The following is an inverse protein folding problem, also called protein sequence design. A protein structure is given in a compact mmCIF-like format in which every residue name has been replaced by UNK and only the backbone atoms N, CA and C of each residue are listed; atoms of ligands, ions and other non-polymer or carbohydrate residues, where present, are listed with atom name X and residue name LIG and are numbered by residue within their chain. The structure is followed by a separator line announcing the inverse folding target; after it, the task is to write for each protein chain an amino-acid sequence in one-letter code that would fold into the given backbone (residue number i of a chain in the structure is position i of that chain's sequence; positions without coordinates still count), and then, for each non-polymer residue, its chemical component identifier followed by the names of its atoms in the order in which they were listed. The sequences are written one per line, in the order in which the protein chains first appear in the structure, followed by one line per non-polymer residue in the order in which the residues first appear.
data_IF_923863384640
#
_entry.id   IF_923863384640
#
_cell.length_a   1.000
_cell.length_b   1.000
_cell.length_c   1.000
_cell.angle_alpha   90.00
_cell.angle_beta   90.00
_cell.angle_gamma   90.00
#
_symmetry.space_group_name_H-M   'P 1'
#
loop_
_entity.id
_entity.type
_entity.pdbx_description
1 polymer ?
#
# COMPACT_ATOMS: atom_id res chain seq x y z
N UNK A 1 3.83 13.16 16.11
CA UNK A 1 4.62 12.91 17.37
C UNK A 1 6.53 12.52 17.27
N UNK A 2 7.22 13.97 17.80
CA UNK A 2 8.03 14.71 17.73
C UNK A 2 9.24 13.38 17.90
N UNK A 3 10.71 13.78 17.27
CA UNK A 3 11.85 12.83 17.61
C UNK A 3 11.61 13.32 18.98
N UNK A 4 11.67 11.47 19.73
CA UNK A 4 12.32 11.85 21.21
C UNK A 4 13.60 11.15 21.72
N UNK A 5 14.27 12.17 22.46
CA UNK A 5 15.74 11.96 23.03
C UNK A 5 16.22 11.81 24.30
N UNK A 6 16.29 10.90 24.96
CA UNK A 6 15.78 10.27 26.46
C UNK A 6 14.82 10.70 27.29
N UNK A 7 13.23 10.51 26.40
CA UNK A 7 12.14 10.93 27.14
C UNK A 7 11.47 11.93 26.65
N UNK A 8 12.00 12.70 25.86
CA UNK A 8 11.62 14.02 25.88
C UNK A 8 11.39 14.93 24.11
N UNK A 9 10.31 14.75 23.81
CA UNK A 9 10.40 15.41 22.83
C UNK A 9 10.89 16.51 21.94
N UNK A 10 11.33 16.58 21.00
CA UNK A 10 12.26 17.88 20.91
C UNK A 10 11.82 18.35 19.03
N UNK A 11 11.62 19.81 18.69
CA UNK A 11 10.84 20.36 17.73
C UNK A 11 12.38 20.02 16.85
N UNK A 12 13.56 19.44 16.72
CA UNK A 12 14.36 19.34 15.65
C UNK A 12 16.21 19.13 16.55
N UNK A 13 16.54 18.25 15.53
CA UNK A 13 18.03 18.79 16.16
C UNK A 13 18.78 19.76 15.76
N UNK A 14 19.56 20.31 16.19
CA UNK A 14 20.78 21.52 15.41
C UNK A 14 21.83 21.12 16.18
N UNK A 15 22.73 21.24 14.98
CA UNK A 15 24.12 21.13 15.24
C UNK A 15 25.55 22.55 15.05
N UNK A 16 25.88 22.45 15.72
CA UNK A 16 26.73 23.82 15.85
C UNK A 16 25.99 25.34 15.17
N UNK A 17 24.45 25.39 15.47
CA UNK A 17 23.67 26.70 14.80
C UNK A 17 22.97 26.56 13.54
N UNK A 18 22.82 25.39 12.81
CA UNK A 18 22.44 24.89 12.08
C UNK A 18 20.98 24.04 12.13
N UNK A 19 20.02 23.73 11.28
CA UNK A 19 19.02 22.63 11.34
C UNK A 19 19.78 21.73 10.91
N UNK A 20 19.59 20.49 11.56
CA UNK A 20 19.90 18.95 11.00
C UNK A 20 18.92 18.47 10.19
N UNK A 21 18.60 18.69 8.72
CA UNK A 21 17.88 18.53 7.87
C UNK A 21 17.74 16.54 7.51
N UNK A 22 19.04 16.43 7.69
CA UNK A 22 19.04 14.72 7.51
C UNK A 22 19.82 14.09 8.57
N UNK A 23 19.73 12.81 9.29
CA UNK A 23 20.25 12.19 10.25
C UNK A 23 21.04 10.93 9.46
N UNK A 24 21.73 9.91 9.86
CA UNK A 24 21.78 8.48 9.67
C UNK A 24 22.13 8.14 10.98
N UNK A 25 20.78 7.22 11.36
CA UNK A 25 21.25 6.39 12.73
C UNK A 25 20.98 4.77 12.10
N UNK A 26 21.80 3.98 12.71
CA UNK A 26 21.91 2.38 12.54
C UNK A 26 21.71 2.45 11.14
N UNK A 27 22.54 3.02 10.13
CA UNK A 27 22.72 3.12 8.89
C UNK A 27 21.39 3.18 7.87
N UNK A 28 20.09 3.91 8.94
CA UNK A 28 19.17 4.34 8.39
C UNK A 28 18.73 6.10 8.02
N UNK A 29 18.76 6.26 6.95
CA UNK A 29 18.49 7.80 6.80
C UNK A 29 17.36 8.39 7.81
N UNK A 30 17.05 9.26 8.41
CA UNK A 30 16.20 9.56 9.42
C UNK A 30 15.92 11.19 9.25
N UNK A 31 14.69 11.76 8.65
CA UNK A 31 14.82 13.01 8.49
C UNK A 31 13.85 13.79 9.90
N UNK A 32 14.28 14.52 10.69
CA UNK A 32 13.34 15.16 11.35
C UNK A 32 12.10 15.58 11.06
N UNK A 33 11.59 15.58 9.80
CA UNK A 33 10.05 16.49 9.32
C UNK A 33 9.55 15.04 8.88
N UNK A 34 9.75 14.07 9.00
CA UNK A 34 9.22 12.31 8.41
C UNK A 34 8.20 11.65 9.88
N UNK A 35 8.27 12.63 11.11
CA UNK A 35 7.99 12.07 12.06
C UNK A 35 6.27 11.66 12.60
N UNK A 36 5.54 12.33 11.12
CA UNK A 36 4.12 12.53 12.02
C UNK A 36 2.89 11.68 10.89
N UNK A 37 3.24 11.16 9.41
CA UNK A 37 2.53 10.91 8.48
C UNK A 37 2.66 9.21 8.56
N UNK A 38 3.45 8.51 8.70
CA UNK A 38 3.98 6.94 7.99
C UNK A 38 2.50 6.53 8.98
N UNK A 39 1.30 5.74 8.27
CA UNK A 39 0.61 4.98 9.03
C UNK A 39 1.01 3.93 9.30
N UNK A 40 0.65 3.36 10.78
CA UNK A 40 0.93 1.71 11.10
C UNK A 40 0.16 0.67 11.47
N UNK A 41 0.51 -0.15 11.23
CA UNK A 41 -0.93 -1.37 11.58
C UNK A 41 -0.67 -0.98 13.40
N UNK A 42 -2.44 -1.54 13.16
CA UNK A 42 -3.03 -1.26 14.76
C UNK A 42 -2.55 -2.55 15.31
N UNK A 43 -2.53 -2.23 16.94
CA UNK A 43 -2.73 -3.08 17.68
C UNK A 43 -3.00 -4.85 17.09
N UNK A 44 -3.90 -5.16 16.58
CA UNK A 44 -4.99 -6.56 16.21
C UNK A 44 -3.99 -6.90 15.00
N UNK A 45 -3.34 -5.62 14.17
CA UNK A 45 -2.56 -6.40 13.07
C UNK A 45 -0.96 -6.71 13.77
N UNK A 46 -0.42 -6.00 14.64
CA UNK A 46 0.60 -6.19 15.05
C UNK A 46 0.65 -7.50 16.03
N UNK A 47 -0.50 -7.55 16.57
CA UNK A 47 -0.92 -9.10 17.37
C UNK A 47 -0.72 -10.44 16.05
N UNK A 48 -1.55 -9.71 15.47
CA UNK A 48 -2.22 -11.29 14.52
C UNK A 48 -0.64 -11.53 13.60
N UNK A 49 -0.15 -10.56 13.37
CA UNK A 49 1.54 -10.66 12.95
C UNK A 49 2.15 -11.49 13.53
N UNK A 50 2.54 -10.86 14.97
CA UNK A 50 3.42 -12.14 15.90
C UNK A 50 2.86 -12.87 15.67
N UNK A 51 1.83 -14.17 16.06
CA UNK A 51 1.50 -15.15 15.70
C UNK A 51 1.75 -16.11 14.25
N UNK A 52 1.53 -14.86 13.14
CA UNK A 52 2.36 -15.65 12.33
C UNK A 52 3.59 -16.20 12.63
N UNK A 53 4.90 -14.78 13.04
CA UNK A 53 6.00 -15.42 13.42
C UNK A 53 6.60 -16.66 14.25
N UNK A 54 5.68 -16.82 14.92
CA UNK A 54 5.25 -17.29 16.32
C UNK A 54 4.92 -19.33 15.35
N UNK A 55 4.23 -19.12 14.65
CA UNK A 55 3.67 -20.35 13.93
C UNK A 55 4.29 -21.14 12.68
N UNK A 56 4.72 -19.63 11.92
CA UNK A 56 5.30 -20.27 10.33
C UNK A 56 6.11 -21.59 10.60
N UNK A 57 7.08 -21.30 11.86
CA UNK A 57 8.12 -22.35 11.67
C UNK A 57 9.14 -21.89 10.43
N UNK A 58 9.15 -20.69 10.17
CA UNK A 58 9.70 -20.88 8.78
C UNK A 58 8.94 -21.06 7.40
N UNK A 59 8.08 -21.35 7.34
CA UNK A 59 7.19 -21.78 6.16
C UNK A 59 7.23 -20.51 5.63
N UNK A 60 6.98 -20.67 4.04
CA UNK A 60 6.11 -19.62 3.25
C UNK A 60 4.70 -19.95 3.40
N UNK A 61 4.09 -18.75 2.72
CA UNK A 61 2.74 -19.03 3.01
C UNK A 61 2.25 -17.38 3.64
N UNK A 62 1.26 -16.62 4.00
CA UNK A 62 0.39 -15.80 4.14
C UNK A 62 -0.34 -16.27 5.79
N UNK A 63 -0.65 -15.08 6.65
CA UNK A 63 -1.73 -15.04 7.57
C UNK A 63 -2.72 -14.16 6.99
N UNK A 64 -3.88 -14.04 7.41
CA UNK A 64 -5.08 -13.78 7.19
C UNK A 64 -5.81 -12.97 7.86
N UNK A 65 -5.91 -11.93 8.59
CA UNK A 65 -6.62 -11.63 10.11
C UNK A 65 -7.73 -11.21 9.49
N UNK A 66 -9.01 -11.36 10.05
CA UNK A 66 -10.16 -10.14 10.20
C UNK A 66 -10.85 -10.19 11.61
N UNK A 67 -11.77 -9.24 11.46
CA UNK A 67 -12.60 -8.82 12.60
C UNK A 67 -14.00 -10.12 12.41
N UNK A 68 -13.79 -10.73 13.39
CA UNK A 68 -15.09 -11.84 13.34
C UNK A 68 -16.73 -10.94 13.36
N UNK A 69 -17.63 -11.33 12.83
CA UNK A 69 -19.11 -10.92 12.56
C UNK A 69 -20.14 -12.36 12.75
N UNK A 70 -20.79 -12.20 14.23
CA UNK A 70 -21.03 -13.43 14.37
C UNK A 70 -21.04 -14.59 14.22
N UNK A 71 -21.35 -15.89 14.34
CA UNK A 71 -20.84 -17.07 13.56
C UNK A 71 -21.12 -16.85 12.06
N UNK A 72 -20.33 -16.77 11.54
CA UNK A 72 -19.91 -16.32 9.72
C UNK A 72 -19.53 -17.60 9.10
N UNK A 73 -19.57 -18.60 8.02
CA UNK A 73 -18.77 -19.44 7.55
C UNK A 73 -17.79 -18.66 6.13
N UNK A 74 -16.75 -19.11 6.65
CA UNK A 74 -15.52 -18.64 5.69
C UNK A 74 -15.31 -19.84 4.89
N UNK A 75 -14.91 -19.54 3.75
CA UNK A 75 -14.30 -20.69 2.80
C UNK A 75 -13.24 -20.69 2.08
N UNK A 76 -12.51 -21.70 2.35
CA UNK A 76 -10.87 -21.45 1.42
C UNK A 76 -10.94 -22.16 0.94
N UNK A 77 -10.09 -21.61 -0.10
CA UNK A 77 -10.28 -22.08 -1.69
C UNK A 77 -8.67 -22.89 -2.10
N UNK A 78 -7.79 -22.44 -1.24
CA UNK A 78 -6.15 -22.75 -1.78
C UNK A 78 -5.94 -24.31 -1.28
N UNK A 79 -5.02 -24.82 -2.43
CA UNK A 79 -4.80 -25.91 -2.05
C UNK A 79 -3.22 -25.75 -1.31
N UNK A 80 -3.22 -26.70 -0.06
CA UNK A 80 -2.19 -26.32 1.00
C UNK A 80 -3.09 -26.76 2.20
N UNK A 81 -1.72 -26.59 3.01
CA UNK A 81 -2.50 -26.39 4.57
C UNK A 81 -2.94 -25.56 5.34
N UNK A 82 -3.97 -25.06 5.47
CA UNK A 82 -4.53 -23.97 6.19
C UNK A 82 -4.87 -24.33 7.79
N UNK A 83 -4.53 -23.35 8.77
CA UNK A 83 -4.28 -23.24 10.49
C UNK A 83 -5.33 -22.51 10.38
N UNK A 84 -6.28 -21.93 11.70
CA UNK A 84 -6.91 -21.15 12.17
C UNK A 84 -6.80 -20.83 13.55
N UNK A 85 -7.32 -19.80 13.80
CA UNK A 85 -7.12 -19.32 15.20
C UNK A 85 -7.82 -19.59 16.15
N UNK A 86 -8.79 -21.16 15.95
CA UNK A 86 -10.07 -21.47 16.89
C UNK A 86 -9.09 -23.28 16.81
N UNK A 87 -8.41 -23.50 16.03
CA UNK A 87 -7.32 -24.66 16.28
C UNK A 87 -7.64 -25.94 15.43
N UNK A 88 -8.63 -25.08 14.37
CA UNK A 88 -9.03 -26.75 13.03
C UNK A 88 -7.71 -26.33 12.12
N UNK A 89 -7.78 -27.39 11.87
CA UNK A 89 -6.80 -27.59 10.37
C UNK A 89 -7.03 -28.45 9.16
N UNK A 90 -6.75 -27.75 8.01
CA UNK A 90 -7.39 -28.27 6.81
C UNK A 90 -6.42 -28.47 6.36
N UNK A 91 -6.01 -29.67 5.06
CA UNK A 91 -5.58 -29.73 4.34
C UNK A 91 -6.27 -30.19 2.75
N UNK A 92 -6.49 -29.23 1.59
CA UNK A 92 -6.81 -29.31 0.84
C UNK A 92 -5.90 -29.49 -0.24
N UNK A 93 -6.55 -30.59 -1.57
CA UNK A 93 -5.76 -31.19 -2.73
C UNK A 93 -6.55 -30.70 -3.75
N UNK A 94 -6.20 -30.38 -4.67
CA UNK A 94 -6.78 -30.31 -6.06
C UNK A 94 -7.67 -31.40 -6.66
N UNK A 95 -7.73 -32.68 -5.59
CA UNK A 95 -9.48 -33.18 -5.72
C UNK A 95 -10.54 -32.47 -4.67
N UNK A 96 -10.08 -31.90 -3.84
CA UNK A 96 -11.01 -31.27 -2.84
C UNK A 96 -11.05 -29.81 -2.36
N UNK A 97 -11.31 -29.06 -3.38
CA UNK A 97 -10.88 -27.56 -3.37
C UNK A 97 -12.37 -26.75 -2.66
N UNK A 98 -12.05 -25.73 -1.63
CA UNK A 98 -13.44 -25.20 -1.26
C UNK A 98 -13.07 -25.93 0.06
N UNK A 99 -12.79 -25.54 1.33
CA UNK A 99 -13.90 -26.25 2.74
C UNK A 99 -14.05 -24.78 3.26
N UNK A 100 -15.20 -25.13 3.61
CA UNK A 100 -16.53 -24.19 4.91
C UNK A 100 -15.46 -24.26 6.18
N UNK A 101 -15.58 -23.05 6.72
CA UNK A 101 -15.11 -23.37 7.93
C UNK A 101 -16.53 -22.40 8.96
N UNK A 102 -16.61 -23.22 10.32
CA UNK A 102 -17.30 -22.36 10.83
C UNK A 102 -16.69 -22.25 12.11
N UNK A 103 -16.49 -20.52 12.59
CA UNK A 103 -15.97 -19.79 12.82
C UNK A 103 -16.51 -20.28 14.57
N UNK A 104 -15.63 -21.31 15.82
CA UNK A 104 -15.74 -20.90 17.48
C UNK A 104 -14.71 -20.03 17.86
N UNK A 105 -15.92 -18.55 18.16
CA UNK A 105 -15.25 -17.65 19.11
C UNK A 105 -15.31 -17.75 20.51
N UNK A 106 -15.32 -18.88 20.94
CA UNK A 106 -15.59 -19.11 22.31
C UNK A 106 -13.34 -18.21 23.12
N UNK A 107 -12.94 -19.13 22.25
CA UNK A 107 -11.62 -18.59 23.12
C UNK A 107 -10.90 -17.64 22.41
N UNK A 108 -11.45 -16.90 21.02
CA UNK A 108 -11.06 -15.51 20.52
C UNK A 108 -10.71 -14.46 21.17
N UNK A 109 -9.58 -13.71 20.93
CA UNK A 109 -8.93 -12.63 21.48
C UNK A 109 -10.03 -11.21 21.25
N UNK A 110 -10.81 -10.48 22.30
CA UNK A 110 -10.83 -9.07 22.37
C UNK A 110 -10.38 -8.46 21.13
N UNK A 111 -11.05 -7.48 20.35
CA UNK A 111 -10.36 -6.42 19.37
C UNK A 111 -9.71 -5.24 20.43
N UNK A 112 -8.36 -4.69 20.38
CA UNK A 112 -8.23 -3.90 20.94
C UNK A 112 -8.53 -2.68 20.31
N UNK A 113 -9.11 -2.30 19.03
CA UNK A 113 -9.74 -1.37 18.28
C UNK A 113 -11.29 -1.29 18.40
N UNK A 114 -11.51 -2.19 18.23
CA UNK A 114 -13.10 -2.18 17.91
C UNK A 114 -13.75 -3.40 19.45
N UNK A 115 -14.01 -2.77 20.44
CA UNK A 115 -13.81 -3.84 22.04
C UNK A 115 -14.78 -4.97 21.58
N UNK A 116 -16.05 -4.53 21.07
CA UNK A 116 -17.28 -5.37 20.82
C UNK A 116 -17.23 -6.42 20.07
N UNK A 117 -16.08 -6.69 18.91
CA UNK A 117 -15.77 -7.73 18.42
C UNK A 117 -14.54 -8.48 18.78
N UNK A 118 -14.68 -9.77 17.77
CA UNK A 118 -13.37 -10.98 18.17
C UNK A 118 -12.27 -10.57 17.29
N UNK A 119 -10.79 -11.03 16.99
CA UNK A 119 -9.99 -10.95 16.29
C UNK A 119 -9.96 -12.47 15.61
N UNK A 120 -9.69 -12.93 14.52
CA UNK A 120 -9.36 -14.12 14.55
C UNK A 120 -8.56 -14.33 13.26
N UNK A 121 -7.77 -15.54 12.70
CA UNK A 121 -6.63 -15.39 11.38
C UNK A 121 -7.08 -16.60 10.99
N UNK A 122 -6.59 -17.03 9.75
CA UNK A 122 -6.24 -17.96 8.97
C UNK A 122 -4.45 -18.46 8.46
N UNK A 123 -3.89 -19.03 8.37
CA UNK A 123 -2.72 -19.04 7.97
C UNK A 123 -2.58 -20.21 7.21
N UNK A 124 -2.03 -19.51 5.95
CA UNK A 124 -2.33 -20.85 4.60
C UNK A 124 -0.86 -21.28 4.79
N UNK A 125 -0.42 -22.09 4.30
CA UNK A 125 0.48 -22.71 3.95
C UNK A 125 0.98 -23.78 2.79
N UNK A 126 0.99 -22.85 1.55
CA UNK A 126 1.00 -23.51 -0.07
C UNK A 126 1.82 -24.75 -0.04
N UNK A 127 1.56 -25.59 -0.87
CA UNK A 127 2.28 -26.22 -1.66
C UNK A 127 3.03 -25.69 -3.07
N UNK A 128 2.71 -24.90 -3.66
CA UNK A 128 3.21 -23.68 -4.48
C UNK A 128 3.16 -22.19 -4.04
N UNK A 129 4.40 -21.61 -3.85
CA UNK A 129 4.76 -20.75 -3.76
C UNK A 129 3.37 -19.12 -4.74
N UNK A 130 3.38 -19.31 -5.61
CA UNK A 130 2.32 -18.97 -6.28
C UNK A 130 0.68 -19.09 -5.41
N UNK A 131 0.10 -17.75 -5.05
CA UNK A 131 -1.07 -18.29 -4.04
C UNK A 131 -2.10 -17.22 -4.87
N UNK A 132 -3.47 -17.65 -3.87
CA UNK A 132 -4.58 -16.70 -4.81
C UNK A 132 -5.36 -16.34 -3.29
N UNK A 133 -5.13 -15.27 -2.82
CA UNK A 133 -5.99 -15.39 -1.51
C UNK A 133 -6.77 -14.80 -1.30
N UNK A 134 -7.93 -15.33 -0.84
CA UNK A 134 -9.47 -15.35 -0.94
C UNK A 134 -9.79 -14.12 0.21
N UNK A 135 -10.36 -13.52 0.10
CA UNK A 135 -10.90 -11.92 0.45
C UNK A 135 -12.11 -11.94 1.05
N UNK A 136 -12.39 -11.28 2.29
CA UNK A 136 -13.95 -11.56 3.04
C UNK A 136 -14.20 -10.00 1.98
N UNK A 137 -15.79 -10.43 1.50
CA UNK A 137 -16.47 -9.14 0.79
C UNK A 137 -16.68 -8.14 1.73
N UNK A 138 -16.77 -8.56 3.51
CA UNK A 138 -17.51 -7.86 4.06
C UNK A 138 -16.78 -7.89 5.51
N UNK A 139 -15.67 -7.09 5.69
CA UNK A 139 -14.52 -6.75 6.73
C UNK A 139 -13.80 -6.08 7.09
N UNK A 140 -13.23 -5.40 7.91
CA UNK A 140 -12.05 -5.55 7.35
C UNK A 140 -10.72 -6.39 7.34
N UNK A 141 -9.87 -6.31 6.70
CA UNK A 141 -9.21 -7.52 6.41
C UNK A 141 -7.94 -6.96 6.60
N UNK A 142 -6.44 -7.91 7.28
CA UNK A 142 -4.85 -7.68 6.82
C UNK A 142 -4.38 -9.03 7.04
N UNK A 143 -3.64 -9.01 5.81
CA UNK A 143 -2.38 -9.64 5.14
C UNK A 143 -0.96 -9.83 5.95
N UNK A 144 -0.87 -10.79 6.01
CA UNK A 144 1.05 -10.76 6.00
C UNK A 144 1.23 -11.96 5.19
N UNK A 145 2.21 -11.47 3.93
CA UNK A 145 2.41 -12.76 3.03
C UNK A 145 4.01 -12.60 2.99
N UNK A 146 4.69 -14.20 3.66
CA UNK A 146 5.88 -14.43 3.53
C UNK A 146 6.53 -15.33 2.59
N UNK A 147 7.57 -15.04 1.75
CA UNK A 147 8.08 -16.09 0.76
C UNK A 147 7.07 -16.24 -0.56
N UNK A 148 5.86 -16.07 -0.37
CA UNK A 148 5.02 -16.22 -1.61
C UNK A 148 4.38 -15.36 -2.48
N UNK A 149 4.60 -15.33 -3.95
CA UNK A 149 3.77 -14.51 -4.82
C UNK A 149 2.60 -14.62 -4.85
N UNK A 150 1.69 -13.71 -4.33
CA UNK A 150 0.42 -13.36 -4.33
C UNK A 150 -0.31 -12.84 -5.55
N UNK A 151 -1.17 -13.49 -6.39
CA UNK A 151 -1.96 -13.50 -7.58
C UNK A 151 -3.30 -12.01 -6.66
N UNK A 152 -3.06 -11.00 -6.93
CA UNK A 152 -4.28 -10.11 -6.34
C UNK A 152 -5.12 -9.63 -6.57
N UNK A 153 -5.60 -10.60 -8.06
CA UNK A 153 -7.23 -10.39 -8.19
C UNK A 153 -8.34 -10.54 -7.29
N UNK A 154 -8.47 -10.98 -6.36
CA UNK A 154 -9.13 -10.92 -5.54
C UNK A 154 -9.33 -10.11 -4.39
N UNK A 155 -8.26 -8.43 -4.75
CA UNK A 155 -8.45 -7.81 -3.96
C UNK A 155 -9.07 -6.15 -4.44
N UNK A 156 -9.82 -5.96 -5.58
CA UNK A 156 -10.48 -5.14 -6.37
C UNK A 156 -11.65 -5.12 -5.44
N UNK A 157 -12.37 -3.86 -5.14
CA UNK A 157 -13.73 -3.56 -4.46
C UNK A 157 -13.61 -4.29 -3.27
N UNK A 158 -12.83 -4.70 -2.21
CA UNK A 158 -12.47 -5.54 -0.91
C UNK A 158 -12.46 -4.53 0.23
N UNK A 159 -12.57 -5.35 1.28
CA UNK A 159 -12.39 -4.41 2.47
C UNK A 159 -10.58 -5.13 3.17
N UNK A 160 -9.56 -4.38 1.98
CA UNK A 160 -8.12 -4.78 2.75
C UNK A 160 -8.18 -3.86 3.44
N UNK A 161 -7.57 -3.62 4.46
CA UNK A 161 -7.31 -2.94 5.25
C UNK A 161 -5.68 -2.38 5.07
N UNK A 162 -5.15 -3.40 4.98
CA UNK A 162 -3.39 -2.96 5.33
C UNK A 162 -2.97 -4.33 4.96
N UNK A 163 -1.61 -4.79 4.75
CA UNK A 163 -0.55 -5.95 4.14
C UNK A 163 0.49 -6.00 4.50
N UNK A 164 1.30 -6.63 4.76
CA UNK A 164 3.04 -7.15 5.13
C UNK A 164 3.43 -7.54 3.64
N UNK A 165 4.39 -7.28 3.53
CA UNK A 165 5.72 -8.44 2.60
C UNK A 165 6.92 -8.46 3.20
N UNK A 166 6.97 -9.69 3.75
CA UNK A 166 8.03 -10.53 3.96
C UNK A 166 8.79 -11.27 3.29
N UNK A 167 10.14 -11.78 3.67
CA UNK A 167 10.94 -12.23 3.01
C UNK A 167 11.22 -12.30 1.26
N UNK A 168 10.71 -11.53 0.76
CA UNK A 168 10.57 -10.90 -0.65
C UNK A 168 9.37 -11.14 -1.08
N UNK A 169 8.11 -11.59 -0.62
CA UNK A 169 7.12 -11.75 -1.10
C UNK A 169 6.76 -10.57 -1.95
N UNK A 170 5.70 -11.26 -3.02
CA UNK A 170 5.80 -9.89 -3.76
C UNK A 170 4.09 -10.41 -4.40
N UNK A 171 3.29 -9.27 -4.81
CA UNK A 171 2.15 -9.14 -5.24
C UNK A 171 2.00 -9.06 -7.01
N UNK A 172 0.77 -9.64 -7.52
CA UNK A 172 1.15 -9.12 -8.69
C UNK A 172 -0.16 -10.34 -9.45
N UNK A 173 -0.68 -9.25 -10.97
CA UNK A 173 -2.05 -9.56 -11.57
C UNK A 173 -1.53 -10.41 -12.29
N UNK A 174 -1.67 -11.74 -12.72
CA UNK A 174 -1.44 -12.86 -13.72
C UNK A 174 -2.35 -12.60 -15.02
N UNK A 175 -3.49 -11.18 -14.59
CA UNK A 175 -4.37 -11.35 -16.02
C UNK A 175 -3.82 -10.24 -16.69
N UNK A 176 -3.71 -10.27 -17.91
CA UNK A 176 -3.21 -9.57 -19.21
C UNK A 176 -4.65 -9.52 -19.77
N UNK A 177 -5.74 -10.44 -19.68
CA UNK A 177 -7.05 -10.79 -20.45
C UNK A 177 -8.23 -9.54 -19.87
N UNK A 178 -8.14 -8.88 -18.78
CA UNK A 178 -9.36 -7.90 -17.89
C UNK A 178 -8.89 -6.86 -18.78
N UNK A 179 -10.11 -6.76 -19.85
CA UNK A 179 -10.42 -5.37 -20.48
C UNK A 179 -10.80 -4.37 -19.42
N UNK A 180 -10.60 -4.60 -17.96
CA UNK A 180 -11.05 -3.86 -16.82
C UNK A 180 -9.60 -2.68 -16.66
N UNK A 181 -9.64 -1.35 -17.12
CA UNK A 181 -8.76 -0.01 -16.65
C UNK A 181 -8.78 0.11 -15.14
N UNK A 182 -9.15 -0.87 -14.45
CA UNK A 182 -8.92 -0.76 -13.22
C UNK A 182 -7.71 -0.68 -12.36
N UNK A 183 -7.48 -0.10 -11.46
CA UNK A 183 -6.04 -0.46 -10.95
C UNK A 183 -6.17 -1.20 -9.80
N UNK A 184 -4.91 -1.73 -9.14
CA UNK A 184 -4.77 -2.74 -8.34
C UNK A 184 -5.61 -2.56 -7.10
N UNK A 185 -5.61 -1.57 -6.47
CA UNK A 185 -6.05 -1.49 -4.99
C UNK A 185 -7.48 -0.51 -5.62
N UNK A 186 -8.01 -0.46 -6.92
CA UNK A 186 -9.62 0.31 -6.65
C UNK A 186 -10.26 -0.17 -6.03
N UNK A 187 -11.18 0.64 -5.91
CA UNK A 187 -12.30 0.59 -4.48
C UNK A 187 -12.39 -0.31 -3.31
N UNK A 188 -10.84 -0.46 -2.71
CA UNK A 188 -10.52 -1.15 -1.50
C UNK A 188 -10.48 0.26 -0.88
N UNK A 189 -11.68 0.50 0.07
CA UNK A 189 -12.08 1.28 0.42
C UNK A 189 -11.87 1.76 1.92
N UNK A 190 -11.09 0.36 2.56
CA UNK A 190 -10.82 0.52 3.92
C UNK A 190 -8.88 0.19 3.80
N UNK A 191 -7.99 0.24 2.47
CA UNK A 191 -6.76 0.19 2.55
C UNK A 191 -6.62 1.86 3.18
N UNK A 192 -5.92 1.56 3.94
CA UNK A 192 -4.95 2.50 4.44
C UNK A 192 -3.73 2.91 4.38
N UNK A 193 -2.54 1.70 3.72
CA UNK A 193 -1.59 2.13 3.42
C UNK A 193 -0.95 0.98 2.88
N UNK A 194 0.05 1.37 2.04
CA UNK A 194 0.86 0.15 1.27
C UNK A 194 2.16 -0.03 2.27
N UNK A 195 2.88 -0.84 2.21
CA UNK A 195 4.03 -1.19 2.87
C UNK A 195 5.18 -0.46 1.93
N UNK A 196 5.71 -0.45 2.84
CA UNK A 196 7.43 0.41 1.61
C UNK A 196 8.37 -0.57 0.58
N UNK A 197 8.04 -2.28 1.37
CA UNK A 197 8.38 -2.92 0.03
C UNK A 197 7.74 -3.44 -1.21
N UNK A 198 6.55 -3.03 -0.99
CA UNK A 198 5.60 -2.81 -2.31
C UNK A 198 6.28 -2.26 -3.53
N UNK A 199 6.33 -3.02 -4.36
CA UNK A 199 6.71 -2.99 -5.36
C UNK A 199 5.88 -3.33 -6.74
N UNK A 200 5.22 -3.04 -8.03
CA UNK A 200 4.36 -3.30 -8.86
C UNK A 200 5.29 -3.96 -10.11
N UNK A 201 5.05 -5.42 -10.28
CA UNK A 201 5.52 -6.37 -11.10
C UNK A 201 4.05 -6.26 -12.44
N UNK A 202 4.37 -5.04 -12.61
CA UNK A 202 2.94 -5.11 -14.11
C UNK A 202 3.89 -5.42 -15.36
N UNK A 203 3.39 -5.96 -16.31
CA UNK A 203 3.20 -5.82 -17.72
C UNK A 203 2.75 -4.45 -17.88
N UNK A 204 3.54 -3.25 -18.03
CA UNK A 204 3.07 -2.08 -18.91
C UNK A 204 1.84 -1.62 -18.54
N UNK A 205 0.81 -1.76 -18.55
CA UNK A 205 -0.73 -0.75 -18.75
C UNK A 205 -1.39 -0.61 -17.86
N UNK A 206 -1.08 -1.15 -16.53
CA UNK A 206 -2.70 -0.87 -15.52
C UNK A 206 -1.92 -0.20 -14.08
N UNK A 207 -2.11 1.17 -14.29
CA UNK A 207 -1.93 1.99 -12.90
C UNK A 207 -2.81 2.67 -13.09
N UNK A 208 -3.93 2.88 -13.92
CA UNK A 208 -5.10 4.13 -14.66
C UNK A 208 -5.70 3.61 -12.92
N UNK A 209 -6.27 4.36 -11.98
CA UNK A 209 -6.94 3.98 -11.38
C UNK A 209 -6.75 3.58 -10.03
N UNK A 210 -5.49 2.82 -10.13
CA UNK A 210 -4.87 1.83 -9.03
C UNK A 210 -5.18 2.17 -7.75
N UNK A 211 -5.21 3.30 -7.12
CA UNK A 211 -5.82 3.79 -5.73
C UNK A 211 -7.48 4.89 -5.78
N UNK A 212 -7.85 4.64 -7.11
CA UNK A 212 -8.85 5.41 -7.06
C UNK A 212 -9.78 4.45 -6.18
N UNK A 213 -11.24 5.25 -5.36
CA UNK A 213 -11.73 4.84 -4.84
C UNK A 213 -11.24 4.27 -3.29
N UNK A 214 -9.96 4.51 -2.78
CA UNK A 214 -9.09 3.77 -1.94
C UNK A 214 -9.53 5.23 -0.20
N UNK A 215 -10.94 5.36 -0.04
CA UNK A 215 -10.81 6.28 0.82
C UNK A 215 -10.34 6.68 2.59
N UNK A 216 -9.69 5.43 2.78
CA UNK A 216 -8.90 5.38 3.67
C UNK A 216 -7.66 5.37 3.46
N UNK A 217 -7.02 5.95 2.05
CA UNK A 217 -5.51 5.25 2.03
C UNK A 217 -4.82 6.92 2.66
N UNK A 218 -4.05 6.70 3.74
CA UNK A 218 -3.01 8.14 4.25
C UNK A 218 -1.74 7.81 3.35
N UNK A 219 -0.95 6.52 3.28
CA UNK A 219 0.21 6.70 3.01
C UNK A 219 0.22 5.80 1.98
N UNK A 220 1.05 6.35 0.98
CA UNK A 220 2.38 5.28 0.19
C UNK A 220 3.76 5.52 -0.08
N UNK A 221 4.19 4.95 0.94
CA UNK A 221 5.15 5.66 1.27
C UNK A 221 6.01 5.04 0.19
N UNK A 222 6.60 4.54 -0.85
CA UNK A 222 7.11 3.85 -1.89
C UNK A 222 6.28 3.72 -3.17
N UNK A 223 6.66 4.02 -4.15
CA UNK A 223 6.03 3.41 -5.72
C UNK A 223 6.93 3.94 -6.63
N UNK A 224 7.78 2.53 -7.15
CA UNK A 224 8.80 3.05 -8.67
C UNK A 224 7.24 2.72 -9.48
N UNK A 225 7.50 3.74 -10.58
CA UNK A 225 7.10 3.97 -11.68
C UNK A 225 7.64 3.51 -12.65
N UNK A 226 8.85 3.18 -12.77
CA UNK A 226 9.43 2.48 -14.12
C UNK A 226 8.98 2.02 -15.33
N UNK A 227 7.74 1.02 -14.58
CA UNK A 227 7.26 0.34 -15.75
C UNK A 227 5.55 1.04 -16.01
N UNK A 228 5.49 2.23 -15.74
CA UNK A 228 4.22 2.99 -15.96
C UNK A 228 3.94 3.70 -17.46
N UNK A 229 2.99 3.10 -17.71
CA UNK A 229 2.73 3.85 -19.15
C UNK A 229 1.52 4.85 -19.22
N UNK A 230 0.10 4.39 -18.15
CA UNK A 230 -0.79 5.01 -17.93
C UNK A 230 -1.03 5.68 -16.42
N UNK A 231 -0.98 7.39 -16.20
CA UNK A 231 -1.20 7.44 -14.91
C UNK A 231 -3.02 8.33 -14.88
N UNK A 232 -3.62 8.46 -15.38
CA UNK A 232 -4.91 8.84 -15.34
C UNK A 232 -5.64 8.64 -14.36
N UNK A 233 -5.99 9.47 -12.87
CA UNK A 233 -7.10 9.14 -12.27
C UNK A 233 -6.54 7.81 -10.70
N UNK A 234 -5.23 7.88 -10.89
CA UNK A 234 -4.13 7.02 -10.24
C UNK A 234 -4.40 7.21 -8.47
N UNK A 235 -4.65 8.86 -8.57
CA UNK A 235 -5.15 9.66 -7.05
C UNK A 235 -6.50 9.96 -6.98
N UNK A 236 -7.18 9.70 -7.97
CA UNK A 236 -8.90 9.89 -7.81
C UNK A 236 -9.40 9.97 -6.10
N UNK A 237 -9.58 11.15 -5.95
CA UNK A 237 -10.98 11.40 -4.53
C UNK A 237 -9.88 11.16 -3.21
N UNK A 238 -8.54 10.42 -3.13
CA UNK A 238 -7.82 10.79 -2.71
C UNK A 238 -7.48 11.55 -1.60
N UNK A 239 -8.36 12.64 -0.77
CA UNK A 239 -8.52 13.73 0.60
C UNK A 239 -7.42 13.04 1.12
N UNK A 240 -7.82 11.97 1.71
CA UNK A 240 -7.04 11.75 2.83
C UNK A 240 -5.39 11.71 2.83
N UNK A 241 -4.81 11.33 1.64
CA UNK A 241 -3.67 10.79 1.46
C UNK A 241 -2.47 12.00 1.99
N UNK A 242 -1.57 11.51 2.90
CA UNK A 242 -0.57 12.33 3.33
C UNK A 242 0.64 12.26 3.10
N UNK A 243 1.18 10.66 2.92
CA UNK A 243 2.42 10.63 2.51
C UNK A 243 2.47 10.12 1.31
N UNK A 244 3.45 10.58 0.25
CA UNK A 244 3.59 9.63 -1.20
C UNK A 244 4.69 10.09 -1.70
N UNK A 245 5.07 8.71 -2.03
CA UNK A 245 7.21 8.76 -2.55
C UNK A 245 6.82 8.16 -3.84
N UNK A 246 6.79 8.66 -5.17
CA UNK A 246 6.83 8.48 -6.58
C UNK A 246 8.53 8.37 -6.55
N UNK A 247 9.27 7.42 -7.34
CA UNK A 247 10.34 7.15 -8.43
C UNK A 247 10.23 6.84 -9.33
N UNK A 248 10.88 7.19 -10.24
CA UNK A 248 11.04 6.61 -11.96
C UNK A 248 9.65 7.34 -12.43
N UNK A 249 9.16 8.74 -12.35
CA UNK A 249 8.22 9.19 -12.93
C UNK A 249 8.23 9.22 -14.40
N UNK A 250 7.78 8.59 -15.27
CA UNK A 250 8.34 8.81 -16.28
C UNK A 250 6.52 8.85 -17.46
N UNK A 251 5.19 9.56 -16.38
CA UNK A 251 4.04 9.23 -16.92
C UNK A 251 3.59 11.18 -16.34
N UNK A 252 3.01 11.37 -17.05
CA UNK A 252 2.17 12.62 -16.28
C UNK A 252 0.74 12.19 -15.19
N UNK A 253 1.11 12.59 -14.47
CA UNK A 253 0.24 12.52 -12.84
C UNK A 253 -0.46 13.53 -12.17
N UNK A 254 -1.52 13.37 -11.71
CA UNK A 254 -2.06 14.39 -11.61
C UNK A 254 -2.48 14.42 -9.43
N UNK A 255 -2.28 15.07 -9.10
CA UNK A 255 -2.07 15.36 -7.61
C UNK A 255 -3.01 16.09 -7.14
N UNK A 256 -3.82 16.91 -7.74
CA UNK A 256 -4.85 17.63 -7.56
C UNK A 256 -5.51 17.32 -6.61
N UNK A 257 -6.62 16.25 -6.67
CA UNK A 257 -6.64 15.17 -5.80
C UNK A 257 -6.72 15.27 -4.33
N UNK A 258 -5.22 15.33 -4.21
CA UNK A 258 -4.65 14.76 -3.26
C UNK A 258 -3.92 16.23 -2.07
N UNK A 259 -5.14 16.84 -1.72
CA UNK A 259 -5.34 18.07 -0.90
C UNK A 259 -4.31 18.42 0.32
N UNK A 260 -4.30 17.01 1.16
CA UNK A 260 -3.58 16.80 2.25
C UNK A 260 -2.23 16.31 1.99
N UNK A 261 -1.45 16.20 0.91
CA UNK A 261 -0.01 15.66 1.06
C UNK A 261 0.64 17.02 1.49
N UNK A 262 1.61 16.35 2.32
CA UNK A 262 2.57 17.04 3.33
C UNK A 262 4.13 17.44 2.19
N UNK A 263 4.09 18.78 3.15
CA UNK A 263 5.45 19.20 2.07
C UNK A 263 6.60 18.33 1.15
N UNK A 264 6.73 17.59 2.46
CA UNK A 264 8.00 16.36 2.43
C UNK A 264 7.85 15.39 1.34
N UNK A 265 6.13 15.16 1.03
CA UNK A 265 5.25 14.36 0.18
C UNK A 265 5.51 15.08 -1.17
N UNK A 266 5.21 16.02 -1.16
CA UNK A 266 5.32 17.24 -2.61
C UNK A 266 7.30 16.89 -3.12
N UNK A 267 8.07 17.35 -2.18
CA UNK A 267 9.41 17.59 -2.60
C UNK A 267 9.52 16.18 -3.41
N UNK A 268 9.21 15.02 -2.60
CA UNK A 268 9.91 13.54 -2.88
C UNK A 268 9.31 13.32 -4.22
N UNK A 269 7.98 13.68 -4.24
CA UNK A 269 7.23 13.09 -5.85
C UNK A 269 8.62 14.00 -6.75
N UNK A 270 8.53 15.40 -6.75
CA UNK A 270 9.31 16.59 -7.86
C UNK A 270 10.79 15.84 -8.04
N UNK A 271 11.17 15.46 -6.58
CA UNK A 271 12.57 14.64 -6.64
C UNK A 271 12.31 13.43 -7.85
N UNK A 272 11.52 12.69 -7.70
CA UNK A 272 11.27 11.36 -8.63
C UNK A 272 11.08 11.49 -9.97
N UNK A 273 10.86 12.60 -10.39
CA UNK A 273 10.12 13.20 -11.45
C UNK A 273 11.48 12.82 -12.46
N UNK A 274 11.62 11.63 -13.67
CA UNK A 274 12.66 11.67 -14.49
C UNK A 274 13.09 13.15 -15.35
N UNK A 275 14.30 12.54 -15.69
CA UNK A 275 15.14 14.00 -16.56
C UNK A 275 14.35 14.24 -17.79
N UNK A 276 13.77 15.13 -18.30
CA UNK A 276 12.77 14.43 -19.91
C UNK A 276 13.58 15.93 -21.03
N UNK A 277 14.74 16.84 -20.01
CA UNK A 277 15.46 17.52 -21.45
C UNK A 277 15.69 17.30 -22.35
N UNK A 278 15.22 17.29 -23.59
CA UNK A 278 15.54 17.28 -24.97
C UNK A 278 14.44 15.90 -25.19
N UNK A 279 13.44 15.81 -24.43
CA UNK A 279 12.17 14.84 -24.93
C UNK A 279 10.85 15.97 -24.85
N UNK A 280 10.20 15.66 -25.37
CA UNK A 280 8.76 16.27 -25.07
C UNK A 280 8.00 16.13 -23.25
N UNK A 281 7.29 17.06 -22.99
CA UNK A 281 7.14 17.78 -21.64
C UNK A 281 5.82 16.68 -21.30
N UNK A 282 6.01 16.50 -20.06
CA UNK A 282 5.01 15.66 -19.17
C UNK A 282 4.31 17.01 -18.47
N UNK A 283 3.11 16.83 -17.93
CA UNK A 283 2.50 17.35 -16.78
C UNK A 283 2.80 16.39 -15.40
N UNK A 284 2.84 17.43 -13.93
CA UNK A 284 2.60 17.22 -13.03
C UNK A 284 1.30 18.34 -12.68
N UNK A 285 -0.15 17.79 -11.85
CA UNK A 285 -1.06 17.96 -12.00
C UNK A 285 -0.78 18.41 -10.19
N UNK A 286 -0.76 19.73 -9.65
CA UNK A 286 -0.62 19.86 -7.78
C UNK A 286 -2.03 20.34 -7.41
N UNK A 287 -3.00 21.09 -8.36
CA UNK A 287 -3.50 22.16 -7.86
C UNK A 287 -3.15 23.21 -6.77
N UNK A 288 -4.08 24.09 -6.63
CA UNK A 288 -3.96 25.18 -5.55
C UNK A 288 -2.93 25.07 -4.35
N UNK A 289 -4.01 23.94 -3.56
CA UNK A 289 -3.72 23.72 -2.02
C UNK A 289 -2.19 23.38 -2.32
N UNK A 290 -1.33 22.47 -2.86
CA UNK A 290 -0.42 21.60 -2.81
C UNK A 290 0.98 22.64 -3.57
N UNK A 291 0.86 23.66 -4.55
CA UNK A 291 1.67 24.78 -5.23
C UNK A 291 1.69 25.66 -4.04
N UNK A 292 0.63 25.97 -3.06
CA UNK A 292 0.73 26.78 -2.21
C UNK A 292 1.39 26.42 -0.90
N UNK A 293 1.93 25.16 -1.01
CA UNK A 293 3.15 24.17 0.21
C UNK A 293 4.35 24.14 0.02
N UNK A 294 4.73 25.19 -1.47
CA UNK A 294 6.03 24.94 -2.38
C UNK A 294 6.67 26.28 -2.61
N UNK A 295 8.13 25.95 -2.61
CA UNK A 295 8.72 27.09 -2.87
C UNK A 295 8.86 27.71 -4.52
N UNK A 296 9.56 28.25 -4.50
CA UNK A 296 9.63 28.61 -6.62
C UNK A 296 10.75 27.62 -6.45
N UNK A 297 11.60 27.46 -5.92
CA UNK A 297 12.76 26.93 -5.71
C UNK A 297 12.64 25.32 -6.17
N UNK A 298 11.32 25.13 -5.24
CA UNK A 298 10.86 23.40 -5.19
C UNK A 298 10.39 23.44 -6.61
N UNK A 299 9.80 23.87 -6.56
CA UNK A 299 8.67 23.69 -8.15
C UNK A 299 9.61 23.84 -9.15
N UNK A 300 11.02 24.68 -9.23
CA UNK A 300 11.94 24.45 -10.13
C UNK A 300 12.64 23.51 -10.25
N UNK A 301 12.32 22.07 -9.54
CA UNK A 301 12.90 20.69 -9.64
C UNK A 301 12.42 20.46 -10.83
N UNK A 302 10.41 20.33 -11.42
CA UNK A 302 10.03 19.79 -12.26
C UNK A 302 10.57 20.22 -13.17
N UNK A 303 10.48 21.80 -13.45
CA UNK A 303 10.51 22.76 -14.65
C UNK A 303 12.26 22.34 -14.87
N UNK A 304 12.87 22.49 -14.88
CA UNK A 304 14.29 21.90 -14.82
C UNK A 304 14.72 20.60 -15.13
N UNK A 305 13.52 19.57 -15.25
CA UNK A 305 13.61 18.46 -15.75
C UNK A 305 13.13 18.11 -16.84
N UNK A 306 12.10 19.32 -17.51
CA UNK A 306 11.38 19.77 -18.63
C UNK A 306 9.93 19.01 -18.37
N UNK A 307 9.63 18.79 -16.86
CA UNK A 307 7.91 18.72 -16.83
C UNK A 307 7.21 20.68 -16.57
N UNK A 308 6.32 20.22 -17.48
CA UNK A 308 4.83 21.24 -16.79
C UNK A 308 4.29 21.34 -15.53
N UNK A 309 4.20 22.11 -14.35
CA UNK A 309 3.57 22.01 -12.97
C UNK A 309 1.94 23.30 -13.54
N UNK A 310 1.07 22.32 -13.11
CA UNK A 310 -0.05 22.63 -13.63
C UNK A 310 -1.15 22.94 -12.39
N UNK A 311 -2.22 23.26 -12.58
CA UNK A 311 -3.27 23.45 -11.33
C UNK A 311 -3.89 21.87 -11.82
N UNK A 312 -4.43 21.34 -12.92
CA UNK A 312 -4.95 20.01 -12.93
C UNK A 312 -4.40 19.42 -14.48
N UNK A 313 -4.53 18.54 -14.48
CA UNK A 313 -4.20 17.64 -15.84
C UNK A 313 -5.40 17.33 -16.53
N UNK A 314 -5.81 18.63 -17.55
CA UNK A 314 -7.14 18.58 -18.47
C UNK A 314 -6.82 17.73 -20.27
N UNK A 315 -5.81 17.57 -20.47
CA UNK A 315 -5.59 17.29 -21.35
C UNK A 315 -4.32 16.01 -21.12
N UNK A 316 -4.75 14.82 -21.55
CA UNK A 316 -3.86 13.89 -21.32
C UNK A 316 -3.24 13.26 -22.45
N UNK A 317 -1.74 13.53 -22.46
CA UNK A 317 -0.97 12.81 -23.57
C UNK A 317 -2.11 11.31 -24.33
N UNK A 318 -1.95 11.56 -25.87
CA UNK A 318 -2.76 10.37 -26.09
C UNK A 318 -1.77 9.09 -26.21
N UNK A 319 -1.97 8.62 -25.33
CA UNK A 319 -1.45 7.10 -25.15
C UNK A 319 -1.86 5.79 -25.81
N UNK A 320 -3.10 6.00 -26.87
CA UNK A 320 -3.77 4.64 -27.49
C UNK A 320 -2.93 4.28 -28.61
N UNK A 321 -1.47 4.67 -28.82
CA UNK A 321 -0.49 4.09 -30.05
C UNK A 321 0.57 3.04 -29.85
N UNK A 322 1.16 2.58 -28.31
CA UNK A 322 1.82 1.44 -27.72
C UNK A 322 0.68 0.27 -27.60
N UNK A 323 0.72 -0.41 -28.95
CA UNK A 323 0.23 -1.64 -29.09
C UNK A 323 1.32 -2.97 -28.74
#
# INVERSE_FOLDING_TARGET
MGIKFNGREIEGLKAKGLTIIEAKINGRIVWPEESDFHWQPNPDMVWARSQWEALSGGRIGYLRMHYAKDLVNDFIFEEGTVVTSDGQTYHNSAATYGVEHIWDYSNSRVSEVYPNTKVVWTMYFPNNPAVYPSTIEYGETYFCFDGVTADWYPCLWTDIAYFDLLNQASVFIDDCSVALYLGFFNECRKLQAVPKEFTMKLSAYRLQGIFGGCAALVSVPYLDMTNAIYGMGMFEGRTNLKELKLVNVNISIDLSPCINLTKSSLRNVLAGLTNRTGQDKLAIGLGAANIAKLSQSELSVALNKNWDVVETITNWPDYSEEE
#
